data_IF_577762574681
#
_entry.id   IF_577762574681
#
_cell.length_a   1.000
_cell.length_b   1.000
_cell.length_c   1.000
_cell.angle_alpha   90.00
_cell.angle_beta   90.00
_cell.angle_gamma   90.00
#
_symmetry.space_group_name_H-M   'P 1'
#
loop_
_entity.id
_entity.type
_entity.pdbx_description
1 polymer ?
#
# COMPACT_ATOMS: atom_id res chain seq x y z
N UNK A 1 -18.80 19.61 36.19
CA UNK A 1 -19.12 18.53 35.99
C UNK A 1 -17.76 17.67 35.50
N UNK A 2 -16.42 17.57 36.07
CA UNK A 2 -15.22 16.95 35.88
C UNK A 2 -16.06 15.40 35.19
N UNK A 3 -15.69 14.83 33.99
CA UNK A 3 -15.43 13.36 33.76
C UNK A 3 -14.78 12.76 34.37
N UNK A 4 -15.63 11.67 34.99
CA UNK A 4 -14.28 10.71 36.30
C UNK A 4 -14.24 9.58 35.94
N UNK A 5 -14.06 9.30 34.28
CA UNK A 5 -13.04 8.56 33.39
C UNK A 5 -12.43 9.34 32.47
N UNK A 6 -11.14 9.51 32.12
CA UNK A 6 -10.50 9.90 31.53
C UNK A 6 -10.88 9.80 29.65
N UNK A 7 -11.98 10.29 29.55
CA UNK A 7 -12.40 10.07 28.36
C UNK A 7 -12.17 11.55 27.72
N UNK A 8 -11.89 11.77 26.50
CA UNK A 8 -11.38 13.20 26.19
C UNK A 8 -13.02 13.99 25.44
N UNK A 9 -12.65 15.07 26.04
CA UNK A 9 -13.82 16.44 25.59
C UNK A 9 -13.19 16.52 24.41
N UNK A 10 -13.97 16.18 23.54
CA UNK A 10 -13.77 16.73 21.94
C UNK A 10 -12.71 17.23 21.15
N UNK A 11 -11.81 18.18 21.46
CA UNK A 11 -10.97 18.50 20.62
C UNK A 11 -9.44 17.20 20.52
N UNK A 12 -9.78 16.53 21.96
CA UNK A 12 -8.87 15.58 21.99
C UNK A 12 -8.97 14.37 20.65
N UNK A 13 -9.94 14.06 20.53
CA UNK A 13 -10.31 13.33 19.55
C UNK A 13 -10.06 13.48 18.47
N UNK A 14 -9.64 14.66 18.13
CA UNK A 14 -9.12 14.82 16.60
C UNK A 14 -7.33 15.25 16.30
N UNK A 15 -6.84 14.83 17.66
CA UNK A 15 -5.73 14.25 17.37
C UNK A 15 -5.70 13.14 17.42
N UNK A 16 -6.30 12.43 17.83
CA UNK A 16 -6.44 10.45 18.13
C UNK A 16 -6.46 10.44 16.52
N UNK A 17 -7.64 11.07 16.28
CA UNK A 17 -8.43 10.58 14.58
C UNK A 17 -7.45 10.87 13.62
N UNK A 18 -6.75 12.53 13.67
CA UNK A 18 -5.64 12.89 12.98
C UNK A 18 -4.13 11.44 13.02
N UNK A 19 -3.71 11.67 14.02
CA UNK A 19 -2.71 10.44 14.39
C UNK A 19 -3.40 9.36 14.06
N UNK A 20 -4.48 8.71 14.10
CA UNK A 20 -4.50 7.32 13.54
C UNK A 20 -4.48 7.34 11.79
N UNK A 21 -5.51 8.08 11.03
CA UNK A 21 -5.59 8.95 9.78
C UNK A 21 -4.34 8.57 9.29
N UNK A 22 -2.98 9.53 9.83
CA UNK A 22 -2.09 9.68 9.43
C UNK A 22 -0.69 8.19 9.36
N UNK A 23 -1.33 7.65 10.87
CA UNK A 23 -0.20 6.50 10.60
C UNK A 23 -0.88 5.69 9.52
N UNK A 24 -2.05 4.82 9.07
CA UNK A 24 -2.62 4.59 7.95
C UNK A 24 -2.51 4.69 7.03
N UNK A 25 -2.23 5.96 6.57
CA UNK A 25 -1.78 6.26 5.36
C UNK A 25 -0.34 6.45 4.88
N UNK A 26 0.46 6.78 6.16
CA UNK A 26 1.84 6.14 6.42
C UNK A 26 2.50 4.65 6.02
N UNK A 27 1.24 3.84 6.58
CA UNK A 27 1.34 2.30 6.50
C UNK A 27 1.08 2.32 4.74
N UNK A 28 0.17 2.85 4.26
CA UNK A 28 -0.40 2.34 2.88
C UNK A 28 0.89 2.32 1.86
N UNK A 29 1.31 3.78 2.30
CA UNK A 29 2.60 4.13 1.47
C UNK A 29 3.49 3.25 1.53
N UNK A 30 3.94 3.04 2.47
CA UNK A 30 5.00 1.70 2.82
C UNK A 30 4.60 0.58 2.00
N UNK A 31 3.44 0.11 2.20
CA UNK A 31 3.33 -1.05 1.36
C UNK A 31 3.29 -0.87 0.05
N UNK A 32 2.60 0.18 -0.34
CA UNK A 32 2.79 0.24 -2.09
C UNK A 32 4.09 0.71 -2.36
N UNK A 33 5.37 1.30 -1.58
CA UNK A 33 6.88 0.93 -2.16
C UNK A 33 7.59 -0.55 -2.12
N UNK A 34 6.52 -0.96 -0.67
CA UNK A 34 7.27 -2.74 -0.45
C UNK A 34 6.81 -3.34 -1.79
N UNK A 35 5.39 -3.63 -2.61
CA UNK A 35 5.17 -3.60 -3.58
C UNK A 35 5.98 -3.60 -5.16
N UNK A 36 6.13 -2.38 -4.91
CA UNK A 36 7.30 -2.01 -6.43
C UNK A 36 8.24 -2.27 -6.22
N UNK A 37 9.07 -2.16 -4.79
CA UNK A 37 10.61 -3.17 -4.59
C UNK A 37 10.31 -4.71 -5.20
N UNK A 38 9.05 -4.91 -4.79
CA UNK A 38 8.66 -6.91 -4.97
C UNK A 38 8.81 -7.02 -6.71
N UNK A 39 8.00 -6.36 -7.27
CA UNK A 39 7.95 -5.81 -8.97
C UNK A 39 9.12 -6.14 -9.20
N UNK A 40 10.11 -4.82 -8.69
CA UNK A 40 11.77 -4.73 -9.34
C UNK A 40 12.32 -5.46 -9.39
N UNK A 41 12.09 -5.94 -8.05
CA UNK A 41 13.52 -7.35 -7.32
C UNK A 41 12.99 -8.77 -8.48
N UNK A 42 11.51 -8.96 -8.80
CA UNK A 42 11.32 -9.97 -9.54
C UNK A 42 12.07 -10.30 -10.77
N UNK A 43 12.99 -11.34 -10.89
CA UNK A 43 14.03 -11.59 -12.40
C UNK A 43 12.74 -11.52 -13.76
N UNK A 44 13.53 -10.54 -14.91
CA UNK A 44 12.79 -10.42 -15.92
C UNK A 44 12.36 -12.10 -16.34
N UNK A 45 12.85 -13.40 -16.78
CA UNK A 45 12.78 -14.74 -16.68
C UNK A 45 11.40 -15.34 -15.68
N UNK A 46 10.84 -14.52 -14.87
CA UNK A 46 9.76 -14.94 -14.10
C UNK A 46 8.48 -14.26 -14.67
N UNK A 47 8.69 -12.73 -14.90
CA UNK A 47 7.56 -12.31 -15.34
C UNK A 47 7.48 -13.09 -17.01
N UNK A 48 8.45 -12.70 -17.70
CA UNK A 48 7.93 -13.49 -19.00
C UNK A 48 7.54 -14.97 -18.98
N UNK A 49 7.76 -16.12 -18.00
CA UNK A 49 7.11 -17.00 -17.66
C UNK A 49 5.86 -17.47 -17.20
N UNK A 50 5.36 -16.02 -16.79
CA UNK A 50 4.17 -15.97 -16.37
C UNK A 50 3.41 -15.11 -17.41
N UNK A 51 3.83 -14.85 -18.44
CA UNK A 51 3.31 -13.89 -19.66
C UNK A 51 2.89 -12.82 -19.48
N UNK A 52 3.58 -12.15 -18.38
CA UNK A 52 3.67 -10.68 -18.35
C UNK A 52 4.29 -10.01 -18.01
N UNK A 53 4.20 -8.76 -18.75
CA UNK A 53 4.99 -7.16 -18.96
C UNK A 53 5.69 -6.31 -17.62
N UNK A 54 6.53 -6.83 -16.89
CA UNK A 54 7.10 -5.95 -15.49
C UNK A 54 7.26 -4.30 -15.68
N UNK A 55 7.16 -3.97 -16.82
CA UNK A 55 7.54 -2.83 -17.18
C UNK A 55 6.22 -1.94 -17.01
N UNK A 56 4.71 -2.84 -17.60
CA UNK A 56 3.70 -2.24 -17.49
C UNK A 56 2.98 -2.16 -15.86
N UNK A 57 3.58 -3.10 -14.81
CA UNK A 57 3.04 -2.77 -13.62
C UNK A 57 4.04 -1.70 -13.13
N UNK A 58 5.60 -1.74 -13.33
CA UNK A 58 5.86 -0.36 -12.65
C UNK A 58 5.08 0.84 -13.00
N UNK A 59 4.92 0.92 -14.36
CA UNK A 59 4.22 2.10 -14.89
C UNK A 59 2.94 2.19 -14.45
N UNK A 60 2.37 1.40 -14.12
CA UNK A 60 0.94 1.64 -13.07
C UNK A 60 0.99 1.97 -12.22
N UNK A 61 2.01 1.17 -11.29
CA UNK A 61 2.60 1.59 -9.50
C UNK A 61 2.71 3.25 -9.90
N UNK A 62 3.72 3.87 -10.52
CA UNK A 62 4.37 4.88 -10.35
C UNK A 62 2.93 5.82 -10.93
N UNK A 63 2.42 5.71 -11.86
CA UNK A 63 1.14 6.67 -12.36
C UNK A 63 0.34 6.61 -11.24
N UNK A 64 -0.34 5.66 -11.20
CA UNK A 64 -1.92 5.49 -10.83
C UNK A 64 -1.40 5.16 -8.89
N UNK A 65 -0.27 5.02 -8.15
CA UNK A 65 0.02 4.75 -7.12
C UNK A 65 -0.46 3.67 -6.47
N UNK A 66 -1.31 3.90 -5.54
CA UNK A 66 -1.55 2.64 -4.77
C UNK A 66 -2.40 1.66 -5.83
N UNK A 67 -3.44 2.56 -6.57
CA UNK A 67 -4.30 1.32 -7.35
C UNK A 67 -3.71 0.35 -8.05
N UNK A 68 -2.54 0.73 -9.02
CA UNK A 68 -1.08 0.44 -9.77
C UNK A 68 -0.71 -0.60 -8.89
N UNK A 69 -0.72 -0.76 -7.35
CA UNK A 69 0.22 -1.97 -6.60
C UNK A 69 -1.16 -2.47 -6.34
N UNK A 70 -2.48 -2.47 -6.15
CA UNK A 70 -3.55 -3.28 -5.84
C UNK A 70 -3.61 -4.33 -7.23
N UNK A 71 -3.94 -3.60 -8.63
CA UNK A 71 -3.41 -4.41 -9.91
C UNK A 71 -2.30 -5.41 -9.74
N UNK A 72 -1.19 -5.32 -9.38
CA UNK A 72 0.15 -5.82 -8.85
C UNK A 72 -0.43 -7.01 -8.36
N UNK A 73 -0.33 -7.10 -7.28
CA UNK A 73 -1.07 -7.81 -5.71
C UNK A 73 -1.97 -9.10 -6.34
N UNK A 74 -3.37 -8.11 -7.07
CA UNK A 74 -4.32 -9.26 -7.44
C UNK A 74 -4.21 -10.25 -8.59
N UNK A 75 -3.42 -9.26 -9.59
CA UNK A 75 -3.29 -9.64 -10.73
C UNK A 75 -2.21 -10.51 -11.36
N UNK A 76 -0.98 -10.12 -11.18
CA UNK A 76 0.66 -10.12 -11.52
C UNK A 76 0.89 -10.95 -10.19
N UNK A 77 1.13 -10.65 -8.90
CA UNK A 77 1.86 -11.41 -8.02
C UNK A 77 1.61 -13.10 -7.84
N UNK A 78 0.09 -13.55 -8.24
CA UNK A 78 -0.07 -14.91 -7.51
C UNK A 78 0.52 -15.70 -8.94
N UNK A 79 0.72 -14.91 -10.35
CA UNK A 79 1.44 -16.10 -11.24
C UNK A 79 2.44 -15.71 -11.34
N UNK A 80 3.55 -14.85 -10.73
CA UNK A 80 4.45 -14.72 -9.95
C UNK A 80 5.37 -15.21 -9.13
N UNK A 81 4.56 -16.41 -8.30
CA UNK A 81 4.76 -17.25 -7.38
C UNK A 81 4.34 -18.29 -7.26
N UNK A 82 3.75 -19.22 -8.41
CA UNK A 82 2.91 -19.91 -9.15
C UNK A 82 4.88 -20.93 -9.23
#
# INVERSE_FOLDING_TARGET
MTPMIGLPAGAEWAYLIGGIMLLVWCAITVWWLMMLVQALRTPDSVWTAAGQSKILYVLLMIFLGWIGALLYVFIARPGLRA
#
